data_IF_050203026410
#
_entry.id   IF_050203026410
#
_cell.length_a   1.000
_cell.length_b   1.000
_cell.length_c   1.000
_cell.angle_alpha   90.00
_cell.angle_beta   90.00
_cell.angle_gamma   90.00
#
_symmetry.space_group_name_H-M   'P 1'
#
loop_
_entity.id
_entity.type
_entity.pdbx_description
1 polymer ?
#
# COMPACT_ATOMS: atom_id res chain seq x y z
N UNK A 1 20.02 47.94 1.24
CA UNK A 1 19.54 46.99 2.14
C UNK A 1 19.61 45.69 1.00
N UNK A 2 20.37 44.98 0.87
CA UNK A 2 20.10 44.29 -0.62
C UNK A 2 19.15 42.78 0.08
N UNK A 3 18.17 42.50 -0.68
CA UNK A 3 17.47 41.40 -0.18
C UNK A 3 17.94 40.47 -1.04
N UNK A 4 18.77 39.19 -0.19
CA UNK A 4 19.05 38.37 -0.84
C UNK A 4 18.10 37.41 -0.85
N UNK A 5 17.24 36.68 -2.12
CA UNK A 5 16.12 35.86 -1.79
C UNK A 5 16.67 34.23 -1.13
N UNK A 6 16.16 34.16 -0.32
CA UNK A 6 16.58 32.62 0.38
C UNK A 6 16.40 31.78 -0.99
N UNK A 7 17.73 30.94 -0.84
CA UNK A 7 18.24 29.70 -1.91
C UNK A 7 17.34 28.72 -1.40
N UNK A 8 17.03 28.10 -0.03
CA UNK A 8 16.65 27.67 1.04
C UNK A 8 14.82 26.94 0.52
N UNK A 9 13.83 28.17 -0.21
CA UNK A 9 12.84 28.17 -0.65
C UNK A 9 12.55 27.52 -1.77
N UNK A 10 13.43 27.59 -2.93
CA UNK A 10 13.87 26.79 -4.00
C UNK A 10 14.10 25.30 -4.09
N UNK A 11 15.12 25.30 -3.45
CA UNK A 11 15.54 23.92 -3.19
C UNK A 11 14.42 22.98 -2.58
N UNK A 12 14.03 23.17 -1.37
CA UNK A 12 12.72 22.89 -0.85
C UNK A 12 11.43 22.26 -1.93
N UNK A 13 11.14 23.42 -2.58
CA UNK A 13 10.04 23.37 -3.72
C UNK A 13 10.35 22.36 -4.58
N UNK A 14 11.88 22.18 -5.11
CA UNK A 14 12.09 21.18 -6.12
C UNK A 14 12.21 20.02 -5.80
N UNK A 15 12.61 19.79 -4.40
CA UNK A 15 12.58 18.28 -3.25
C UNK A 15 11.40 17.66 -3.76
N UNK A 16 10.38 18.38 -3.28
CA UNK A 16 9.12 18.14 -3.17
C UNK A 16 8.36 18.00 -4.34
N UNK A 17 8.57 18.67 -5.12
CA UNK A 17 7.68 18.09 -7.17
C UNK A 17 8.64 17.07 -7.21
N UNK A 18 9.83 16.68 -6.92
CA UNK A 18 10.61 15.24 -6.93
C UNK A 18 10.14 14.15 -6.65
N UNK A 19 10.16 14.28 -5.18
CA UNK A 19 8.70 13.45 -4.38
C UNK A 19 7.39 13.45 -4.71
N UNK A 20 6.63 14.13 -5.51
CA UNK A 20 5.41 13.85 -5.74
C UNK A 20 5.60 13.00 -6.90
N UNK A 21 6.63 13.20 -8.23
CA UNK A 21 6.38 12.71 -8.89
C UNK A 21 7.40 11.37 -8.95
N UNK A 22 8.27 10.88 -7.61
CA UNK A 22 8.52 9.55 -7.60
C UNK A 22 7.23 9.00 -7.29
N UNK A 23 5.94 9.29 -6.15
CA UNK A 23 5.09 8.64 -5.79
C UNK A 23 4.13 8.62 -6.91
N UNK A 24 4.45 9.18 -8.23
CA UNK A 24 3.26 9.02 -9.37
C UNK A 24 4.29 7.57 -9.79
N UNK A 25 5.43 7.76 -10.07
CA UNK A 25 6.13 6.80 -10.93
C UNK A 25 5.46 5.46 -10.28
N UNK A 26 5.45 5.67 -8.68
CA UNK A 26 5.42 4.31 -8.37
C UNK A 26 4.09 3.83 -8.04
N UNK A 27 3.31 4.36 -8.00
CA UNK A 27 1.72 3.72 -8.60
C UNK A 27 1.14 3.80 -10.03
N UNK A 28 2.31 4.41 -10.76
CA UNK A 28 2.04 3.93 -12.88
C UNK A 28 1.57 2.83 -12.37
N UNK A 29 0.50 2.17 -13.35
CA UNK A 29 -0.08 0.88 -14.02
C UNK A 29 -0.25 0.44 -12.65
N UNK A 30 -0.51 0.77 -11.10
CA UNK A 30 -0.84 -0.16 -10.20
C UNK A 30 -2.28 0.05 -9.77
N UNK A 31 -2.77 -1.25 -9.18
CA UNK A 31 -4.05 -1.33 -8.73
C UNK A 31 -4.15 -1.34 -7.19
N UNK A 32 -5.33 -0.85 -5.88
CA UNK A 32 -5.06 -0.91 -4.98
C UNK A 32 -6.44 -1.28 -4.68
N UNK A 33 -6.53 -2.40 -3.28
CA UNK A 33 -7.83 -2.68 -2.73
C UNK A 33 -7.52 -2.23 -1.83
N UNK A 34 -8.63 -1.68 -0.47
CA UNK A 34 -8.96 -2.05 0.42
C UNK A 34 -9.30 -2.83 1.54
N UNK A 35 -9.07 -3.90 2.11
CA UNK A 35 -9.96 -5.00 2.78
C UNK A 35 -9.83 -4.29 4.40
N UNK A 36 -11.27 -4.72 4.18
CA UNK A 36 -11.90 -4.91 6.03
C UNK A 36 -12.11 -6.41 6.46
N UNK A 37 -10.81 -6.24 7.10
CA UNK A 37 -11.11 -8.45 7.67
C UNK A 37 -10.44 -8.13 9.19
N UNK A 38 -11.44 -7.75 10.01
CA UNK A 38 -10.52 -7.76 11.84
C UNK A 38 -9.81 -9.34 12.04
N UNK A 39 -8.72 -9.27 10.98
CA UNK A 39 -7.91 -10.76 11.77
C UNK A 39 -6.88 -10.40 11.70
N UNK A 40 -5.98 -11.03 12.52
CA UNK A 40 -4.14 -10.80 12.39
C UNK A 40 -3.35 -10.78 11.11
N UNK A 41 -2.66 -10.37 10.89
CA UNK A 41 -1.59 -10.66 9.60
C UNK A 41 -1.34 -12.23 8.83
N UNK A 42 -1.09 -12.62 10.08
CA UNK A 42 -0.50 -14.19 9.64
C UNK A 42 -1.56 -14.85 8.90
N UNK A 43 -2.61 -14.73 9.95
CA UNK A 43 -4.16 -15.26 9.78
C UNK A 43 -4.71 -14.98 8.25
N UNK A 44 -4.86 -13.91 7.83
CA UNK A 44 -4.95 -13.51 6.54
C UNK A 44 -4.26 -14.19 5.46
N UNK A 45 -3.26 -13.36 5.69
CA UNK A 45 -1.74 -14.42 4.84
C UNK A 45 -2.09 -16.06 4.52
N UNK A 46 -2.37 -16.70 5.20
CA UNK A 46 -2.37 -18.10 5.39
C UNK A 46 -3.93 -18.64 4.42
N UNK A 47 -4.89 -17.69 5.20
CA UNK A 47 -5.88 -17.66 4.34
C UNK A 47 -6.03 -17.45 2.60
N UNK A 48 -5.11 -16.23 2.67
CA UNK A 48 -5.02 -16.03 1.09
C UNK A 48 -4.10 -17.38 0.42
N UNK A 49 -2.66 -17.62 0.81
CA UNK A 49 -1.70 -18.74 0.47
C UNK A 49 -3.20 -19.91 0.34
N UNK A 50 -3.43 -20.55 1.07
CA UNK A 50 -4.23 -21.87 1.39
C UNK A 50 -5.86 -22.35 0.47
N UNK A 51 -6.67 -21.18 0.32
CA UNK A 51 -7.52 -20.73 -0.23
C UNK A 51 -7.73 -20.57 -1.66
N UNK A 52 -7.09 -19.36 -1.41
CA UNK A 52 -6.75 -18.74 -3.35
C UNK A 52 -5.37 -18.66 -3.70
N UNK A 53 -4.19 -19.58 -3.36
CA UNK A 53 -2.64 -19.94 -3.97
C UNK A 53 -2.51 -19.04 -4.21
N UNK A 54 -2.42 -18.07 -2.88
CA UNK A 54 -0.93 -16.79 -3.50
C UNK A 54 0.09 -17.41 -2.10
N UNK A 55 1.01 -16.72 -2.70
CA UNK A 55 2.16 -17.48 -1.19
C UNK A 55 2.97 -15.55 -0.73
N UNK A 56 2.47 -15.37 0.02
CA UNK A 56 2.20 -13.70 0.51
C UNK A 56 3.32 -14.65 1.86
N UNK A 57 4.36 -13.88 1.76
CA UNK A 57 5.63 -13.69 3.10
C UNK A 57 6.09 -13.00 3.10
N UNK A 58 6.13 -12.90 4.66
CA UNK A 58 7.20 -11.11 4.70
C UNK A 58 8.62 -11.40 4.05
N UNK A 59 8.48 -10.01 4.01
CA UNK A 59 10.08 -9.40 3.04
C UNK A 59 10.45 -8.38 3.82
N UNK A 60 11.08 -8.89 4.77
CA UNK A 60 12.39 -8.10 5.38
C UNK A 60 13.00 -7.26 4.98
N UNK A 61 13.10 -7.03 3.89
CA UNK A 61 13.72 -5.97 2.65
C UNK A 61 12.98 -5.09 2.47
N UNK A 62 11.50 -5.35 2.44
CA UNK A 62 10.81 -4.00 2.29
C UNK A 62 9.74 -4.01 3.94
N UNK A 63 10.30 -2.39 4.43
CA UNK A 63 9.50 -2.00 5.44
C UNK A 63 9.09 -0.45 5.45
N UNK A 64 7.98 0.04 5.46
CA UNK A 64 7.77 1.31 5.68
C UNK A 64 8.08 1.91 7.22
N UNK A 65 8.92 2.97 7.44
CA UNK A 65 8.84 3.40 8.29
C UNK A 65 8.55 4.96 8.56
N UNK A 66 7.53 5.29 9.20
CA UNK A 66 6.64 6.19 9.81
C UNK A 66 7.28 7.14 11.16
N UNK A 67 7.50 8.30 10.97
CA UNK A 67 8.06 8.97 12.17
C UNK A 67 6.97 10.16 12.22
N UNK A 68 5.89 10.17 13.39
CA UNK A 68 5.54 11.26 13.89
C UNK A 68 5.06 10.86 15.81
N UNK A 69 5.12 12.39 15.58
CA UNK A 69 5.38 13.25 16.99
C UNK A 69 6.68 12.53 17.95
N UNK A 70 7.58 12.57 17.60
CA UNK A 70 8.63 11.79 17.85
C UNK A 70 9.21 10.22 18.16
N UNK A 71 7.85 9.40 17.48
CA UNK A 71 7.99 8.18 17.63
C UNK A 71 7.90 7.32 15.97
N UNK A 72 8.38 6.91 16.15
CA UNK A 72 9.01 5.75 15.03
C UNK A 72 8.08 4.48 14.95
N UNK A 73 7.00 4.47 13.88
CA UNK A 73 6.22 3.61 13.49
C UNK A 73 6.55 2.44 12.22
N UNK A 74 6.45 0.95 12.47
CA UNK A 74 7.09 0.04 11.37
C UNK A 74 5.79 -0.52 10.91
N UNK A 75 6.18 -0.53 9.38
CA UNK A 75 4.86 -1.36 8.64
C UNK A 75 5.64 -2.52 8.17
N UNK A 76 5.06 -3.90 8.23
CA UNK A 76 5.55 -4.66 7.33
C UNK A 76 5.05 -5.10 6.29
N UNK A 77 5.26 -5.63 5.01
CA UNK A 77 5.32 -5.65 3.96
C UNK A 77 5.17 -7.54 3.34
N UNK A 78 4.19 -7.56 3.39
CA UNK A 78 4.07 -9.36 2.81
C UNK A 78 3.82 -9.14 0.88
N UNK A 79 4.45 -9.91 0.60
CA UNK A 79 4.49 -10.57 -1.23
C UNK A 79 4.44 -11.59 -1.33
N UNK A 80 3.42 -11.55 -2.66
CA UNK A 80 3.45 -12.71 -3.11
C UNK A 80 3.24 -12.44 -4.72
N UNK A 81 4.79 -13.10 -5.58
CA UNK A 81 4.68 -13.06 -7.13
C UNK A 81 4.38 -14.27 -7.44
N UNK A 82 3.88 -13.20 -8.90
CA UNK A 82 2.78 -14.40 -9.85
C UNK A 82 4.46 -15.00 -11.11
N UNK A 83 3.82 -16.55 -10.91
CA UNK A 83 5.04 -17.04 -11.84
C UNK A 83 4.57 -16.94 -12.95
N UNK A 84 6.22 -16.03 -14.18
CA UNK A 84 5.77 -16.60 -15.54
C UNK A 84 5.51 -14.80 -16.01
N UNK A 85 5.05 -14.01 -14.79
CA UNK A 85 4.60 -12.69 -14.68
C UNK A 85 5.70 -11.81 -13.98
N UNK A 86 5.50 -10.75 -14.07
CA UNK A 86 6.36 -9.37 -13.58
C UNK A 86 5.54 -8.90 -12.27
N UNK A 87 3.68 -9.15 -12.19
CA UNK A 87 2.99 -8.69 -11.33
C UNK A 87 3.43 -9.34 -10.13
N UNK A 88 3.67 -8.54 -8.96
CA UNK A 88 3.94 -8.56 -7.22
C UNK A 88 2.48 -8.58 -6.53
N UNK A 89 2.37 -8.78 -5.75
CA UNK A 89 0.71 -8.54 -4.99
C UNK A 89 2.17 -7.93 -3.55
N UNK A 90 1.66 -7.04 -3.35
CA UNK A 90 1.80 -6.65 -2.04
C UNK A 90 1.14 -6.37 -0.99
N UNK A 91 0.88 -7.22 0.13
CA UNK A 91 0.23 -6.68 1.39
C UNK A 91 0.55 -6.21 2.42
N UNK A 92 -0.28 -4.99 2.84
CA UNK A 92 0.66 -3.78 4.08
C UNK A 92 -0.99 -4.35 5.13
N UNK A 93 -0.25 -4.43 6.09
CA UNK A 93 -1.38 -4.01 7.23
C UNK A 93 -1.40 -2.37 7.55
N UNK A 94 -2.56 -2.01 7.77
CA UNK A 94 -3.13 -0.23 7.55
C UNK A 94 -2.63 0.47 8.80
N UNK A 95 -2.47 -0.55 9.55
CA UNK A 95 -2.41 -0.28 11.29
C UNK A 95 -1.17 -0.88 11.74
N UNK A 96 -0.17 -0.03 12.99
CA UNK A 96 0.38 -0.34 13.60
C UNK A 96 1.04 0.15 14.59
N UNK A 97 0.62 0.01 16.22
CA UNK A 97 0.78 0.63 17.44
C UNK A 97 -0.28 1.88 17.59
N UNK A 98 -1.43 1.86 17.22
CA UNK A 98 -2.28 2.97 16.84
C UNK A 98 -2.23 4.05 15.62
N UNK A 99 -1.08 3.56 15.14
CA UNK A 99 -0.98 4.36 13.58
C UNK A 99 -1.13 3.69 12.41
N UNK A 100 -1.70 4.60 12.23
CA UNK A 100 -2.38 4.08 10.31
C UNK A 100 -1.52 4.39 9.17
N UNK A 101 -1.26 3.54 8.49
CA UNK A 101 -0.49 3.81 7.01
C UNK A 101 -1.09 4.81 6.30
N UNK A 102 -2.61 4.73 5.82
CA UNK A 102 -3.63 5.71 5.17
C UNK A 102 -4.56 5.81 6.28
N UNK A 103 -4.46 7.19 7.01
CA UNK A 103 -5.10 7.77 7.75
C UNK A 103 -6.35 7.71 7.44
N UNK A 104 -7.03 8.37 6.06
CA UNK A 104 -8.00 8.18 5.67
C UNK A 104 -9.29 7.20 5.43
N UNK A 105 -8.25 5.98 5.32
CA UNK A 105 -9.22 4.57 5.24
C UNK A 105 -8.80 3.93 6.71
N UNK A 106 -9.04 4.33 7.31
CA UNK A 106 -8.95 3.38 9.23
C UNK A 106 -9.84 2.74 9.01
N UNK A 107 -11.04 2.16 8.33
CA UNK A 107 -11.60 1.19 8.74
C UNK A 107 -11.29 0.37 7.65
N UNK A 108 -10.10 0.18 6.82
CA UNK A 108 -9.20 -0.80 5.60
C UNK A 108 -8.35 -1.50 6.75
N UNK A 109 -8.56 -2.46 7.28
CA UNK A 109 -7.73 -3.25 7.88
C UNK A 109 -6.15 -3.50 7.05
N UNK A 110 -6.39 -3.91 5.83
CA UNK A 110 -5.56 -4.12 4.80
C UNK A 110 -5.31 -3.22 3.74
N UNK A 111 -4.34 -3.05 3.12
CA UNK A 111 -3.88 -2.70 1.92
C UNK A 111 -3.34 -3.46 0.89
N UNK A 112 -4.12 -3.85 -0.08
CA UNK A 112 -3.40 -4.75 -1.48
C UNK A 112 -3.09 -4.12 -2.51
N UNK A 113 -1.53 -3.96 -2.97
CA UNK A 113 -0.87 -3.71 -4.25
C UNK A 113 -0.58 -4.34 -5.51
N UNK A 114 -1.38 -4.06 -6.19
CA UNK A 114 -0.68 -4.94 -7.37
C UNK A 114 0.11 -4.35 -8.62
N UNK A 115 1.29 -4.61 -8.47
CA UNK A 115 2.69 -3.75 -9.22
C UNK A 115 2.92 -4.60 -9.81
N UNK A 116 3.84 -4.08 -11.04
CA UNK A 116 4.57 -4.87 -11.71
C UNK A 116 4.56 -5.26 -13.32
N UNK A 117 2.68 -5.42 -13.33
CA UNK A 117 2.33 -5.71 -14.67
C UNK A 117 0.89 -5.19 -14.75
N UNK A 118 0.03 -5.02 -15.48
CA UNK A 118 -1.20 -4.28 -15.60
C UNK A 118 -2.26 -5.64 -15.30
N UNK A 119 -3.43 -5.10 -14.31
CA UNK A 119 -4.34 -5.72 -13.92
C UNK A 119 -5.48 -5.36 -14.98
N UNK A 120 -6.35 -5.92 -15.32
CA UNK A 120 -7.44 -5.17 -15.88
C UNK A 120 -8.69 -5.92 -15.07
N UNK A 121 -9.35 -5.05 -15.65
CA UNK A 121 -10.78 -4.83 -14.80
C UNK A 121 -11.40 -6.15 -14.06
N UNK A 122 -11.06 -7.31 -15.46
CA UNK A 122 -12.26 -8.74 -14.81
C UNK A 122 -10.94 -9.15 -13.90
N UNK A 123 -9.98 -9.20 -13.89
CA UNK A 123 -9.18 -9.72 -13.45
C UNK A 123 -9.22 -8.99 -11.80
N UNK A 124 -9.17 -7.96 -11.53
CA UNK A 124 -9.60 -7.27 -10.73
C UNK A 124 -10.84 -7.36 -9.68
N UNK A 125 -11.80 -7.90 -10.74
CA UNK A 125 -13.34 -7.92 -10.18
C UNK A 125 -13.01 -9.58 -9.20
N UNK A 126 -12.32 -10.11 -10.24
CA UNK A 126 -12.05 -11.79 -9.99
C UNK A 126 -11.67 -11.56 -8.59
N UNK A 127 -10.53 -10.91 -8.29
CA UNK A 127 -9.88 -10.98 -7.00
C UNK A 127 -10.48 -9.97 -5.82
N UNK A 128 -10.98 -9.12 -5.71
CA UNK A 128 -11.77 -8.66 -5.02
C UNK A 128 -13.39 -9.69 -4.95
N UNK A 129 -14.23 -10.29 -5.35
CA UNK A 129 -14.72 -11.22 -5.28
C UNK A 129 -13.88 -12.35 -4.24
N UNK A 130 -13.13 -13.05 -4.95
CA UNK A 130 -12.20 -13.90 -4.57
C UNK A 130 -12.44 -13.89 -3.01
N UNK A 131 -11.68 -12.72 -2.51
CA UNK A 131 -11.09 -12.26 -1.34
C UNK A 131 -12.64 -11.57 -0.27
N UNK A 132 -13.07 -11.19 -1.14
CA UNK A 132 -14.71 -11.01 -0.28
C UNK A 132 -15.32 -12.31 0.04
N UNK A 133 -15.30 -13.61 -0.61
CA UNK A 133 -16.06 -14.46 0.00
C UNK A 133 -14.89 -15.30 0.91
N UNK A 134 -13.40 -14.76 1.43
CA UNK A 134 -13.32 -15.28 2.65
C UNK A 134 -13.34 -14.95 4.26
N UNK A 135 -13.97 -16.38 4.76
CA UNK A 135 -14.75 -16.13 6.05
C UNK A 135 -13.20 -14.76 7.02
N UNK A 136 -14.12 -13.91 7.69
CA UNK A 136 -13.54 -12.81 8.09
C UNK A 136 -13.68 -11.89 7.42
N UNK A 137 -13.68 -11.30 6.23
CA UNK A 137 -13.48 -10.51 5.40
C UNK A 137 -15.39 -9.42 4.93
N UNK A 138 -15.17 -8.38 5.55
CA UNK A 138 -16.49 -8.12 5.86
C UNK A 138 -16.16 -6.71 4.73
N UNK A 139 -15.26 -6.29 3.86
CA UNK A 139 -15.30 -5.14 2.76
C UNK A 139 -14.31 -5.64 1.72
N UNK A 140 -14.14 -5.21 0.94
CA UNK A 140 -13.05 -5.05 -0.47
C UNK A 140 -13.18 -4.10 -1.26
N UNK A 141 -12.58 -3.23 -1.81
CA UNK A 141 -13.00 -2.14 -2.28
C UNK A 141 -11.62 -1.61 -2.89
N UNK A 142 -11.93 -1.09 -4.02
CA UNK A 142 -10.99 -0.70 -4.87
C UNK A 142 -10.81 0.82 -4.89
N UNK A 143 -9.66 1.28 -4.07
CA UNK A 143 -9.24 2.39 -3.51
C UNK A 143 -8.41 3.45 -4.78
N UNK A 144 -9.42 4.82 -5.75
CA UNK A 144 -8.54 5.18 -6.31
C UNK A 144 -7.82 5.88 -6.13
N UNK A 145 -6.63 6.47 -7.23
CA UNK A 145 -6.02 7.76 -7.08
C UNK A 145 -6.37 8.59 -6.27
N UNK A 146 -7.57 9.35 -6.84
CA UNK A 146 -7.79 10.63 -6.28
C UNK A 146 -8.86 10.93 -4.62
N UNK A 147 -9.24 9.06 -4.00
CA UNK A 147 -9.30 9.17 -2.72
C UNK A 147 -8.28 8.45 -2.18
N UNK A 148 -7.04 8.56 -2.71
CA UNK A 148 -5.80 8.32 -1.44
C UNK A 148 -5.19 9.33 -1.08
N UNK A 149 -4.93 10.34 -0.33
CA UNK A 149 -4.62 11.51 0.38
C UNK A 149 -2.79 10.90 0.13
N UNK A 150 -2.40 10.30 1.19
CA UNK A 150 -1.40 10.51 1.87
C UNK A 150 -0.42 8.98 0.85
N UNK A 151 -0.99 8.46 -0.39
CA UNK A 151 0.10 7.39 -0.78
C UNK A 151 1.46 7.41 -0.45
N UNK A 152 2.14 8.20 -0.81
CA UNK A 152 3.40 8.76 -0.32
C UNK A 152 3.92 7.91 0.88
N UNK A 153 2.76 7.37 1.80
CA UNK A 153 3.45 6.66 3.34
C UNK A 153 3.03 5.26 2.42
N UNK A 154 2.87 5.01 1.21
CA UNK A 154 3.19 3.13 0.83
C UNK A 154 4.17 2.88 -0.05
N UNK A 155 5.07 3.90 -0.27
CA UNK A 155 6.55 3.73 -1.01
C UNK A 155 7.40 3.55 -0.36
N UNK A 156 8.02 2.06 -1.21
CA UNK A 156 9.03 1.71 -0.83
C UNK A 156 10.40 1.69 -1.69
#
# INVERSE_FOLDING_TARGET
MNYVPSTTTMATTKLRLNIEELNEDFFDDTRLLGITAPVKNYQFCLQLNNLLGYQFRLNPGLEIHLRRKERSYYFSIYESKEPNSFLVHYLYHNQFDGEYLLPEFKHMDFLWLMKGDLVDDARCSWIKQSVRNLSGVQLVAELTNEQIKNKGNMVF
#
